data_IF_481250061172
#
_entry.id   IF_481250061172
#
_cell.length_a   1.000
_cell.length_b   1.000
_cell.length_c   1.000
_cell.angle_alpha   90.00
_cell.angle_beta   90.00
_cell.angle_gamma   90.00
#
_symmetry.space_group_name_H-M   'P 1'
#
loop_
_entity.id
_entity.type
_entity.pdbx_description
1 polymer ?
#
# COMPACT_ATOMS: atom_id res chain seq x y z
N UNK A 1 7.36 11.48 -10.01
CA UNK A 1 6.39 10.99 -9.21
C UNK A 1 7.44 10.74 -8.23
N UNK A 2 8.62 9.54 -8.01
CA UNK A 2 9.35 9.15 -7.01
C UNK A 2 10.10 10.05 -6.18
N UNK A 3 10.42 11.16 -6.39
CA UNK A 3 11.06 12.34 -6.15
C UNK A 3 10.42 13.62 -5.45
N UNK A 4 8.84 13.24 -5.09
CA UNK A 4 7.72 14.01 -5.00
C UNK A 4 8.49 15.12 -3.97
N UNK A 5 8.54 16.27 -3.27
CA UNK A 5 8.85 16.55 -1.83
C UNK A 5 7.89 18.01 -1.84
N UNK A 6 6.56 18.23 -2.42
CA UNK A 6 5.88 18.93 -2.57
C UNK A 6 5.08 18.91 -1.08
N UNK A 7 5.25 18.27 0.08
CA UNK A 7 4.29 18.54 1.23
C UNK A 7 5.34 18.27 2.51
N UNK A 8 7.14 18.32 1.92
CA UNK A 8 8.24 18.50 3.10
C UNK A 8 8.07 19.34 3.72
N UNK A 9 7.41 20.29 3.62
CA UNK A 9 7.24 21.29 5.41
C UNK A 9 5.88 20.83 6.03
N UNK A 10 4.97 20.08 5.80
CA UNK A 10 3.55 19.92 6.92
C UNK A 10 3.69 18.21 6.82
N UNK A 11 4.79 17.63 7.08
CA UNK A 11 5.01 16.19 7.14
C UNK A 11 6.18 15.98 7.81
N UNK A 12 6.07 15.11 9.34
CA UNK A 12 6.89 15.02 10.34
C UNK A 12 7.98 14.28 9.94
N UNK A 13 8.22 13.71 8.84
CA UNK A 13 8.99 12.93 7.63
C UNK A 13 9.08 13.37 6.81
N UNK A 14 10.56 13.32 5.55
CA UNK A 14 10.44 13.88 4.62
C UNK A 14 9.75 12.98 3.78
N UNK A 15 9.31 13.43 2.98
CA UNK A 15 8.16 12.68 1.79
C UNK A 15 8.94 11.64 1.34
N UNK A 16 8.51 10.11 1.03
CA UNK A 16 8.98 8.98 0.26
C UNK A 16 7.83 8.10 -0.37
N UNK A 17 7.48 9.18 -1.52
CA UNK A 17 6.38 8.50 -2.13
C UNK A 17 6.73 6.91 -2.66
N UNK A 18 5.93 5.92 -2.36
CA UNK A 18 5.97 4.84 -2.88
C UNK A 18 4.95 4.68 -3.72
N UNK A 19 5.15 3.95 -4.55
CA UNK A 19 4.48 3.62 -6.63
C UNK A 19 5.02 2.53 -6.81
N UNK A 20 4.05 1.37 -6.44
CA UNK A 20 4.02 -0.15 -7.05
C UNK A 20 2.95 -0.05 -7.83
N UNK A 21 2.96 -0.48 -9.27
CA UNK A 21 2.09 -0.61 -10.42
C UNK A 21 2.55 -1.35 -11.20
N UNK A 22 1.75 -1.92 -12.16
CA UNK A 22 1.77 -3.17 -12.90
C UNK A 22 0.77 -3.00 -14.18
N UNK A 23 1.03 -3.23 -14.90
CA UNK A 23 0.63 -2.62 -16.57
C UNK A 23 -0.92 -4.10 -16.56
N UNK A 24 -0.60 -4.69 -16.37
CA UNK A 24 -1.19 -6.53 -16.26
C UNK A 24 -1.94 -6.21 -14.51
N UNK A 25 -2.28 -5.62 -13.95
CA UNK A 25 -2.50 -5.36 -12.73
C UNK A 25 -4.43 -5.74 -12.99
N UNK A 26 -5.01 -6.57 -12.66
CA UNK A 26 -6.76 -6.86 -12.67
C UNK A 26 -7.55 -6.06 -11.35
N UNK A 27 -6.63 -5.29 -10.41
CA UNK A 27 -6.96 -5.69 -9.27
C UNK A 27 -6.64 -3.99 -8.49
N UNK A 28 -7.11 -3.17 -8.29
CA UNK A 28 -6.41 -1.90 -7.90
C UNK A 28 -7.28 -1.87 -6.28
N UNK A 29 -6.12 -1.76 -5.38
CA UNK A 29 -6.30 -1.58 -4.02
C UNK A 29 -5.82 0.41 -3.15
N UNK A 30 -7.09 0.62 -3.04
CA UNK A 30 -6.98 1.89 -2.60
C UNK A 30 -6.91 1.91 -1.43
N UNK A 31 -5.26 2.51 -0.29
CA UNK A 31 -5.83 2.65 1.06
C UNK A 31 -5.93 4.57 1.32
N UNK A 32 -5.56 5.05 2.25
CA UNK A 32 -5.42 5.93 2.67
C UNK A 32 -4.12 6.29 2.77
N UNK A 33 -2.87 6.15 3.52
CA UNK A 33 -1.76 6.51 3.06
C UNK A 33 -0.74 5.18 3.81
N UNK A 34 0.77 5.64 3.89
CA UNK A 34 1.96 4.75 4.03
C UNK A 34 1.62 4.84 6.01
N UNK A 35 1.86 3.62 6.30
CA UNK A 35 1.70 4.40 8.11
C UNK A 35 3.46 3.70 8.40
N UNK A 36 3.86 4.14 9.41
CA UNK A 36 5.32 4.02 9.97
C UNK A 36 6.54 2.64 9.22
N UNK A 37 5.95 1.77 9.40
CA UNK A 37 6.48 0.32 8.84
C UNK A 37 6.71 0.56 7.56
N UNK A 38 5.75 0.87 6.74
CA UNK A 38 5.87 0.80 5.21
C UNK A 38 6.39 1.58 4.85
N UNK A 39 6.39 3.12 5.31
CA UNK A 39 6.78 4.19 5.22
C UNK A 39 8.44 4.26 5.51
N UNK A 40 9.20 3.08 6.52
CA UNK A 40 10.45 3.00 6.52
C UNK A 40 11.34 1.37 5.67
N UNK A 41 10.31 0.89 5.39
CA UNK A 41 10.99 0.08 4.08
C UNK A 41 10.64 0.01 2.51
N UNK A 42 9.58 0.66 2.55
CA UNK A 42 9.55 1.37 1.27
C UNK A 42 8.16 0.08 0.30
N UNK A 43 7.81 -0.63 1.61
CA UNK A 43 7.37 -1.84 0.51
C UNK A 43 5.15 -1.82 1.02
N UNK A 44 4.58 -1.53 0.01
CA UNK A 44 3.14 -1.33 0.33
C UNK A 44 2.77 -1.98 0.88
N UNK A 45 1.70 -2.15 1.77
CA UNK A 45 0.71 -3.19 2.58
C UNK A 45 1.61 -4.20 3.03
N UNK A 46 3.23 -4.22 3.43
CA UNK A 46 4.09 -4.95 4.59
C UNK A 46 3.73 -4.38 5.97
N UNK A 47 2.29 -4.40 6.47
CA UNK A 47 2.01 -4.07 8.13
C UNK A 47 0.64 -5.15 8.38
N UNK A 48 0.16 -5.18 9.51
CA UNK A 48 -0.71 -5.82 9.99
C UNK A 48 -1.95 -5.50 9.26
N UNK A 49 -2.29 -4.59 8.80
CA UNK A 49 -3.40 -4.02 7.60
C UNK A 49 -3.65 -4.21 6.37
N UNK A 50 -2.34 -5.12 6.10
CA UNK A 50 -1.85 -5.95 4.65
C UNK A 50 -2.54 -7.33 5.03
N UNK A 51 -1.73 -7.77 5.92
CA UNK A 51 -2.36 -9.27 6.17
C UNK A 51 -3.75 -9.47 6.33
N UNK A 52 -4.00 -8.48 7.05
CA UNK A 52 -5.50 -8.44 7.46
C UNK A 52 -6.31 -8.65 5.73
N UNK A 53 -5.66 -7.85 4.83
CA UNK A 53 -6.41 -7.41 3.60
C UNK A 53 -6.14 -8.72 2.58
N UNK A 54 -5.01 -9.55 2.92
CA UNK A 54 -4.75 -10.81 2.28
C UNK A 54 -5.72 -11.37 2.95
N UNK A 55 -5.99 -11.71 3.91
CA UNK A 55 -7.20 -12.51 4.46
C UNK A 55 -8.38 -12.66 3.79
N UNK A 56 -8.88 -11.39 4.00
CA UNK A 56 -10.05 -11.02 3.49
C UNK A 56 -9.94 -11.64 2.00
N UNK A 57 -9.00 -10.97 0.94
CA UNK A 57 -9.46 -11.37 -0.31
C UNK A 57 -8.74 -13.19 -0.51
N UNK A 58 -8.03 -13.56 0.42
CA UNK A 58 -8.65 -15.22 0.26
C UNK A 58 -9.69 -15.62 0.56
N UNK A 59 -10.07 -15.48 1.56
CA UNK A 59 -11.95 -15.68 2.09
C UNK A 59 -12.41 -15.42 1.11
N UNK A 60 -12.17 -14.24 0.10
CA UNK A 60 -13.55 -13.73 -0.76
C UNK A 60 -13.58 -14.96 -2.12
N UNK A 61 -12.08 -15.19 -1.98
CA UNK A 61 -11.07 -15.82 -3.50
C UNK A 61 -12.00 -17.53 -2.76
N UNK A 62 -12.54 -17.87 -1.33
CA UNK A 62 -12.54 -18.98 -1.30
C UNK A 62 -14.02 -19.45 -1.63
N UNK A 63 -14.98 -18.17 -1.64
CA UNK A 63 -16.67 -18.09 -1.86
C UNK A 63 -16.51 -18.24 -3.38
N UNK A 64 -15.79 -17.86 -4.07
CA UNK A 64 -16.27 -17.67 -5.73
C UNK A 64 -15.85 -19.38 -5.64
N UNK A 65 -15.28 -20.00 -5.75
CA UNK A 65 -15.02 -21.20 -6.09
C UNK A 65 -15.32 -22.59 -5.23
N UNK A 66 -16.48 -22.26 -4.62
CA UNK A 66 -17.21 -23.09 -3.96
C UNK A 66 -18.67 -22.39 -4.23
#
# INVERSE_FOLDING_TARGET
MRACQICAAHLPNKPRPIVVVRKTARLLIIGQAPGRKVYAIGIPWNNPGGDCLQQWHQRLLGRVNN
#
